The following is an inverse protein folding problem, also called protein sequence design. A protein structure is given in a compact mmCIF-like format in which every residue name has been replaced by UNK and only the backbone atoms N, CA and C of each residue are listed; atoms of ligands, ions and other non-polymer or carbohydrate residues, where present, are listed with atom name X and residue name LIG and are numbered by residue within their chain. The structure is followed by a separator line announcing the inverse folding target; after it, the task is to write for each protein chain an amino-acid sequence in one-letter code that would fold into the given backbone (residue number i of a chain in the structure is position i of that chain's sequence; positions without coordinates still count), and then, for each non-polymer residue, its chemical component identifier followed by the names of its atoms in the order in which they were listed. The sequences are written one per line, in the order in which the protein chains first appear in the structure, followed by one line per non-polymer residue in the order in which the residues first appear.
data_IF_320286169628
#
_entry.id   IF_320286169628
#
_cell.length_a   1.000
_cell.length_b   1.000
_cell.length_c   1.000
_cell.angle_alpha   90.00
_cell.angle_beta   90.00
_cell.angle_gamma   90.00
#
_symmetry.space_group_name_H-M   'P 1'
#
loop_
_entity.id
_entity.type
_entity.pdbx_description
1 polymer ?
#
# COMPACT_ATOMS: atom_id res chain seq x y z
N UNK A 1 1.37 -20.58 5.86
CA UNK A 1 2.93 -19.96 5.96
C UNK A 1 2.62 -18.37 5.51
N UNK A 2 2.56 -17.39 6.31
CA UNK A 2 2.10 -15.88 5.25
C UNK A 2 2.33 -14.53 5.98
N UNK A 3 2.34 -14.25 6.91
CA UNK A 3 2.36 -12.93 7.62
C UNK A 3 3.90 -12.26 7.41
N UNK A 4 4.88 -12.90 8.09
CA UNK A 4 6.40 -12.66 8.05
C UNK A 4 7.05 -12.60 7.17
N UNK A 5 6.80 -13.63 6.18
CA UNK A 5 7.68 -13.29 4.82
C UNK A 5 6.93 -12.08 3.73
N UNK A 6 5.49 -11.79 3.99
CA UNK A 6 4.79 -10.73 3.69
C UNK A 6 5.50 -9.44 3.69
N UNK A 7 5.38 -9.51 5.19
CA UNK A 7 6.39 -8.48 5.55
C UNK A 7 7.65 -7.68 5.38
N UNK A 8 8.40 -9.23 5.35
CA UNK A 8 9.74 -9.33 4.86
C UNK A 8 9.99 -8.89 3.27
N UNK A 9 8.60 -9.13 2.47
CA UNK A 9 9.07 -8.54 1.18
C UNK A 9 8.83 -7.23 1.31
N UNK A 10 7.47 -6.36 1.72
CA UNK A 10 7.48 -4.93 1.82
C UNK A 10 8.57 -4.45 2.54
N UNK A 11 9.32 -4.71 3.35
CA UNK A 11 10.23 -4.48 3.85
C UNK A 11 11.44 -3.94 2.98
N UNK A 12 11.77 -5.33 1.91
CA UNK A 12 13.11 -5.30 1.13
C UNK A 12 12.52 -4.29 -0.29
N UNK A 13 11.35 -4.63 -0.53
CA UNK A 13 10.93 -3.58 -2.06
C UNK A 13 10.83 -1.90 -1.37
N UNK A 14 10.28 -1.78 -0.07
CA UNK A 14 11.21 -0.57 0.75
C UNK A 14 12.20 -0.05 0.39
N UNK A 15 13.31 -0.55 1.06
CA UNK A 15 14.62 -0.74 1.09
C UNK A 15 15.46 -0.69 -0.56
N UNK A 16 14.79 -1.29 -1.63
CA UNK A 16 15.18 -0.92 -2.32
C UNK A 16 14.37 0.25 -3.23
N UNK A 17 13.48 0.48 -3.30
CA UNK A 17 12.66 1.99 -3.67
C UNK A 17 13.68 3.01 -3.44
N UNK A 18 14.45 3.18 -1.88
CA UNK A 18 15.52 3.74 -1.31
C UNK A 18 16.60 3.80 -2.47
N UNK A 19 16.73 2.72 -3.23
CA UNK A 19 18.25 3.00 -3.72
C UNK A 19 17.86 2.97 -5.71
N UNK A 20 16.42 3.40 -5.51
CA UNK A 20 15.92 3.63 -7.60
C UNK A 20 14.46 2.58 -7.83
N UNK A 21 14.11 2.77 -9.29
CA UNK A 21 12.86 2.40 -9.25
C UNK A 21 13.00 0.52 -8.92
N UNK A 22 11.80 0.14 -8.79
CA UNK A 22 11.87 -1.08 -8.73
C UNK A 22 11.41 -1.59 -9.38
N UNK A 23 11.91 -3.22 -9.94
CA UNK A 23 11.29 -3.81 -11.58
C UNK A 23 10.19 -4.19 -11.24
N UNK A 24 9.13 -3.75 -11.76
CA UNK A 24 7.26 -3.93 -11.55
C UNK A 24 7.21 -5.28 -11.51
N UNK A 25 8.16 -6.12 -11.94
CA UNK A 25 8.12 -7.84 -11.83
C UNK A 25 8.26 -8.28 -10.16
N UNK A 26 8.67 -7.38 -9.50
CA UNK A 26 9.29 -8.04 -8.06
C UNK A 26 7.72 -7.40 -7.24
N UNK A 27 6.51 -6.97 -7.97
CA UNK A 27 5.43 -7.05 -6.76
C UNK A 27 4.58 -8.10 -7.35
N UNK A 28 5.23 -8.74 -8.17
CA UNK A 28 4.14 -10.10 -8.69
C UNK A 28 4.82 -10.79 -7.67
N UNK A 29 5.63 -11.12 -6.69
CA UNK A 29 5.76 -11.89 -5.76
C UNK A 29 4.96 -11.84 -4.68
N UNK A 30 4.50 -10.59 -4.32
CA UNK A 30 3.04 -10.27 -3.51
C UNK A 30 2.19 -11.18 -3.33
N UNK A 31 1.38 -11.67 -4.73
CA UNK A 31 0.21 -12.14 -5.07
C UNK A 31 0.18 -13.52 -4.80
N UNK A 32 1.55 -13.71 -5.32
CA UNK A 32 2.23 -15.33 -4.43
C UNK A 32 2.34 -15.58 -3.47
N UNK A 33 2.46 -14.55 -2.32
CA UNK A 33 2.76 -14.86 -1.00
C UNK A 33 1.65 -14.57 0.06
N UNK A 34 0.58 -13.81 -0.48
CA UNK A 34 -0.71 -13.76 0.61
C UNK A 34 -1.89 -13.74 -0.01
N UNK A 35 -2.81 -13.53 0.43
CA UNK A 35 -4.10 -13.51 0.14
C UNK A 35 -4.32 -11.67 0.05
N UNK A 36 -5.42 -11.09 -0.97
CA UNK A 36 -5.75 -10.04 -0.94
C UNK A 36 -5.60 -8.94 0.12
N UNK A 37 -6.69 -9.67 0.87
CA UNK A 37 -7.08 -8.91 2.09
C UNK A 37 -6.11 -8.28 3.43
N UNK A 38 -5.15 -9.83 3.02
CA UNK A 38 -3.72 -9.85 3.94
C UNK A 38 -2.48 -8.78 3.31
N UNK A 39 -3.10 -8.67 2.11
CA UNK A 39 -1.80 -7.31 1.51
C UNK A 39 -2.45 -6.36 1.57
N UNK A 40 -3.76 -5.80 1.49
CA UNK A 40 -4.26 -4.57 1.80
C UNK A 40 -4.19 -3.91 3.34
N UNK A 41 -4.42 -5.09 3.91
CA UNK A 41 -3.73 -4.99 5.75
C UNK A 41 -2.70 -4.55 5.48
N UNK A 42 -1.62 -5.37 5.27
CA UNK A 42 0.05 -4.95 5.35
C UNK A 42 0.59 -3.37 4.88
N UNK A 43 -0.59 -3.23 3.72
CA UNK A 43 -0.12 -2.05 2.95
C UNK A 43 -0.63 -0.83 3.71
N UNK A 44 -1.79 -0.78 4.12
CA UNK A 44 -2.51 0.14 5.05
C UNK A 44 -1.66 0.02 6.37
N UNK A 45 -1.45 -0.61 6.87
CA UNK A 45 -0.36 -0.17 8.31
C UNK A 45 1.47 0.49 8.09
N UNK A 46 1.32 -0.15 6.49
CA UNK A 46 2.71 0.65 6.29
C UNK A 46 2.58 1.51 5.89
N UNK A 47 1.44 2.59 4.95
CA UNK A 47 1.69 3.50 4.61
C UNK A 47 1.50 4.66 5.60
N UNK A 48 0.79 4.33 6.81
CA UNK A 48 0.98 4.62 7.89
C UNK A 48 2.05 5.13 8.64
N UNK A 49 2.60 4.00 8.74
CA UNK A 49 4.23 4.01 9.48
C UNK A 49 5.30 4.55 9.18
N UNK A 50 5.14 4.27 7.64
CA UNK A 50 6.76 4.69 6.61
C UNK A 50 6.45 6.26 5.91
N UNK A 51 6.98 6.74 5.94
CA UNK A 51 6.92 7.83 5.13
C UNK A 51 7.13 8.12 3.68
N UNK A 52 8.03 7.25 3.65
CA UNK A 52 8.50 6.85 1.76
C UNK A 52 7.48 5.40 1.34
N UNK A 53 6.66 5.15 2.00
CA UNK A 53 6.30 4.08 1.29
C UNK A 53 4.76 4.35 0.68
N UNK A 54 4.13 5.67 0.60
CA UNK A 54 2.76 5.65 0.09
C UNK A 54 3.01 5.45 -1.34
N UNK A 55 4.16 6.38 -1.83
CA UNK A 55 4.48 6.64 -3.48
C UNK A 55 4.45 4.52 -4.14
N UNK A 56 5.47 4.24 -2.88
CA UNK A 56 5.52 2.33 -3.70
C UNK A 56 3.64 1.76 -3.22
N UNK A 57 3.35 1.89 -2.42
CA UNK A 57 1.81 1.52 -2.33
C UNK A 57 1.41 1.79 -3.94
N UNK A 58 1.26 3.36 -3.57
CA UNK A 58 0.52 3.41 -5.10
C UNK A 58 1.14 2.62 -6.48
N UNK A 59 2.25 2.26 -6.31
CA UNK A 59 2.78 1.88 -7.81
C UNK A 59 2.20 0.17 -7.78
N UNK A 60 2.26 -0.10 -6.17
CA UNK A 60 2.19 -1.56 -6.29
C UNK A 60 0.63 -2.10 -6.57
N UNK A 61 -0.59 -1.15 -6.14
CA UNK A 61 -1.48 -1.45 -6.46
C UNK A 61 -2.33 -0.87 -7.82
N UNK A 62 -1.43 0.04 -8.89
CA UNK A 62 -1.80 0.51 -9.57
C UNK A 62 -1.17 -0.39 -10.68
N UNK A 63 0.08 -1.44 -10.71
CA UNK A 63 0.37 -2.56 -11.26
C UNK A 63 -0.53 -3.01 -11.29
N UNK A 64 -1.00 -3.59 -9.93
CA UNK A 64 -2.18 -5.00 -9.90
C UNK A 64 -3.10 -4.56 -10.67
N UNK A 65 -3.69 -2.95 -10.51
CA UNK A 65 -4.68 -2.97 -11.57
C UNK A 65 -4.78 -3.09 -12.68
N UNK A 66 -3.61 -3.07 -13.40
CA UNK A 66 -3.22 -2.82 -14.82
C UNK A 66 -2.93 -4.54 -15.33
N UNK A 67 -2.98 -5.29 -14.82
CA UNK A 67 -2.99 -6.74 -14.77
C UNK A 67 -4.24 -7.50 -14.97
N UNK A 68 -4.97 -6.45 -14.93
CA UNK A 68 -6.55 -7.33 -15.80
C UNK A 68 -6.96 -8.40 -14.70
N UNK A 69 -6.51 -9.19 -13.86
CA UNK A 69 -7.07 -10.23 -13.15
C UNK A 69 -8.19 -10.12 -11.91
N UNK A 70 -8.89 -10.50 -12.26
CA UNK A 70 -10.54 -10.81 -11.42
C UNK A 70 -10.00 -10.19 -9.63
N UNK A 71 -9.39 -11.24 -9.24
CA UNK A 71 -8.90 -11.15 -8.16
C UNK A 71 -8.50 -9.51 -7.39
N UNK A 72 -7.63 -8.97 -8.48
CA UNK A 72 -7.01 -7.67 -8.78
C UNK A 72 -8.78 -6.58 -8.04
N UNK A 73 -9.38 -6.52 -8.52
CA UNK A 73 -10.48 -5.54 -7.85
C UNK A 73 -10.52 -5.63 -6.92
N UNK A 74 -10.13 -6.60 -6.16
CA UNK A 74 -10.42 -6.48 -4.62
C UNK A 74 -9.18 -5.82 -3.92
N UNK A 75 -8.24 -5.90 -4.36
CA UNK A 75 -6.85 -4.79 -4.11
C UNK A 75 -6.92 -3.69 -4.10
N UNK A 76 -7.95 -3.29 -5.05
CA UNK A 76 -7.62 -2.36 -5.49
C UNK A 76 -9.09 -1.05 -5.04
N UNK A 77 -10.46 -1.96 -4.28
CA UNK A 77 -11.06 -1.89 -3.86
C UNK A 77 -11.04 -1.72 -2.21
N UNK A 78 -10.06 -2.81 -1.88
CA UNK A 78 -9.82 -2.81 -0.42
C UNK A 78 -9.08 -1.68 0.24
N UNK A 79 -7.58 -1.11 -0.88
CA UNK A 79 -6.99 -0.15 -0.91
C UNK A 79 -7.49 0.94 -0.28
N UNK A 80 -8.78 1.30 -1.41
CA UNK A 80 -9.47 2.57 -1.22
C UNK A 80 -10.12 2.74 0.02
N UNK A 81 -10.95 1.80 0.05
CA UNK A 81 -11.70 1.44 1.42
C UNK A 81 -11.19 1.75 2.24
N UNK A 82 -9.78 1.42 3.09
CA UNK A 82 -8.80 2.14 3.79
C UNK A 82 -8.38 3.57 3.72
N UNK A 83 -8.02 3.82 2.62
CA UNK A 83 -7.59 5.69 2.50
C UNK A 83 -9.18 6.23 3.07
N UNK A 84 -10.32 5.83 2.51
CA UNK A 84 -11.62 6.63 2.63
C UNK A 84 -11.97 6.23 4.15
N UNK A 85 -11.72 5.24 4.35
CA UNK A 85 -11.55 5.20 6.34
C UNK A 85 -10.72 6.27 6.97
N UNK A 86 -9.56 6.46 6.58
CA UNK A 86 -8.51 7.38 7.29
C UNK A 86 -8.91 8.50 6.82
N UNK A 87 -9.43 8.98 5.91
CA UNK A 87 -10.46 10.22 5.67
C UNK A 87 -11.64 10.45 6.18
N UNK A 88 -12.13 9.28 6.50
CA UNK A 88 -13.24 9.45 8.09
C UNK A 88 -12.61 9.84 9.48
N UNK A 89 -11.71 8.95 9.44
CA UNK A 89 -11.01 9.14 11.05
C UNK A 89 -9.78 10.03 11.15
N UNK A 90 -9.72 10.99 10.28
CA UNK A 90 -8.07 11.93 10.01
C UNK A 90 -8.35 12.42 11.11
N UNK A 91 -9.00 12.99 12.07
CA UNK A 91 -8.92 13.83 13.40
C UNK A 91 -8.74 13.37 14.76
N UNK A 92 -8.85 11.45 14.79
CA UNK A 92 -8.73 10.52 15.47
C UNK A 92 -6.90 10.44 15.23
N UNK A 93 -6.71 10.10 13.69
CA UNK A 93 -5.08 9.72 13.22
C UNK A 93 -4.28 11.16 13.80
N UNK A 94 -4.86 11.93 13.24
CA UNK A 94 -4.13 13.35 13.77
C UNK A 94 -3.67 13.91 15.73
N UNK A 95 -4.69 13.48 15.93
CA UNK A 95 -4.29 13.09 17.42
C UNK A 95 -3.61 12.15 18.16
N UNK A 96 -3.90 11.03 17.34
CA UNK A 96 -3.12 9.80 17.55
C UNK A 96 -1.12 10.17 17.53
N UNK A 97 -1.06 10.68 16.12
CA UNK A 97 0.39 10.75 15.83
C UNK A 97 0.09 11.84 14.21
N UNK A 98 1.23 13.02 14.58
CA UNK A 98 1.23 13.59 14.00
C UNK A 98 1.80 13.21 12.12
N UNK A 99 2.88 11.90 12.31
CA UNK A 99 3.53 11.45 11.16
C UNK A 99 2.81 10.67 10.44
N UNK A 100 1.65 9.76 11.41
CA UNK A 100 0.66 9.22 10.51
C UNK A 100 -0.45 10.00 10.15
N UNK A 101 -0.92 11.07 10.40
CA UNK A 101 -1.76 11.98 9.26
C UNK A 101 -0.84 12.43 8.23
N UNK A 102 0.31 12.62 8.38
CA UNK A 102 1.77 13.61 7.23
C UNK A 102 1.18 12.27 6.35
N UNK A 103 1.77 10.76 6.58
CA UNK A 103 1.46 9.57 5.76
C UNK A 103 0.49 9.67 4.78
N UNK A 104 -1.06 9.56 5.94
CA UNK A 104 -2.42 8.95 5.13
C UNK A 104 -2.20 10.53 4.11
N UNK A 105 -2.13 11.68 4.37
CA UNK A 105 -2.28 12.56 3.25
C UNK A 105 -1.37 12.77 2.25
N UNK A 106 0.02 11.88 2.45
CA UNK A 106 0.51 11.68 1.20
C UNK A 106 0.10 10.60 0.45
N UNK A 107 -0.09 9.20 1.23
CA UNK A 107 -1.19 8.06 0.68
C UNK A 107 -2.25 9.01 -0.30
N UNK A 108 -3.17 9.48 -0.15
CA UNK A 108 -4.49 10.17 -0.71
C UNK A 108 -3.55 11.24 -2.18
N UNK A 109 -3.07 11.34 -2.03
CA UNK A 109 -1.89 12.22 -3.06
C UNK A 109 -1.53 11.19 -4.39
N UNK A 110 -0.93 10.14 -3.80
CA UNK A 110 -0.02 8.83 -4.39
C UNK A 110 -1.22 8.30 -4.76
N UNK A 111 -2.52 8.14 -4.50
CA UNK A 111 -3.26 7.15 -4.42
C UNK A 111 -4.49 7.46 -6.05
N UNK A 112 -4.06 8.58 -6.04
CA UNK A 112 -4.56 9.39 -7.01
C UNK A 112 -4.31 8.76 -8.33
N UNK A 113 -3.23 8.67 -8.95
CA UNK A 113 -3.19 7.81 -10.54
C UNK A 113 -3.60 6.64 -10.38
N UNK A 114 -4.09 6.16 -9.49
CA UNK A 114 -4.66 4.61 -8.89
C UNK A 114 -5.92 4.50 -9.95
N UNK A 115 -6.69 5.74 -9.30
CA UNK A 115 -7.82 5.83 -9.06
C UNK A 115 -8.52 7.08 -10.40
N UNK A 116 -8.27 7.35 -11.25
CA UNK A 116 -8.29 8.29 -12.27
C UNK A 116 -8.24 7.78 -14.13
#
# INVERSE_FOLDING_TARGET
MHEENLRNVLNSLSHLADHGEIPVHAFGTLLRAAKTETITEHLHQKWLSDSNFPRLAAQIVYHFHTLDNHDVSSLTSGCLAHALRDYKCRDEIRQKSRKMYRNYVHTLVEFYIVYR
#
